data_IF_747182224815
#
_entry.id   IF_747182224815
#
_cell.length_a   1.000
_cell.length_b   1.000
_cell.length_c   1.000
_cell.angle_alpha   90.00
_cell.angle_beta   90.00
_cell.angle_gamma   90.00
#
_symmetry.space_group_name_H-M   'P 1'
#
loop_
_entity.id
_entity.type
_entity.pdbx_description
1 polymer ?
#
# COMPACT_ATOMS: atom_id res chain seq x y z
N UNK A 1 34.02 1.62 -4.59
CA UNK A 1 33.48 0.63 -4.84
C UNK A 1 33.07 0.70 -6.17
N UNK A 2 33.00 -0.47 -6.34
CA UNK A 2 32.43 -0.90 -8.07
C UNK A 2 31.20 -0.77 -8.09
N UNK A 3 30.24 0.03 -9.01
CA UNK A 3 28.87 0.45 -8.46
C UNK A 3 28.45 -0.53 -9.43
N UNK A 4 28.84 -1.58 -10.31
CA UNK A 4 28.34 -2.98 -10.46
C UNK A 4 27.63 -4.33 -9.55
N UNK A 5 28.26 -3.51 -8.45
CA UNK A 5 28.67 -4.67 -7.75
C UNK A 5 27.56 -4.12 -6.22
N UNK A 6 26.79 -2.64 -6.75
CA UNK A 6 25.91 -2.30 -5.75
C UNK A 6 25.01 -2.79 -5.17
N UNK A 7 24.70 -3.94 -3.88
CA UNK A 7 24.08 -4.55 -3.29
C UNK A 7 22.46 -3.75 -3.15
N UNK A 8 22.39 -2.10 -3.02
CA UNK A 8 21.26 -1.37 -2.64
C UNK A 8 20.58 -1.42 -3.94
N UNK A 9 19.11 -1.41 -3.66
CA UNK A 9 18.03 -1.24 -4.92
C UNK A 9 16.74 -0.48 -4.63
N UNK A 10 16.87 0.96 -4.76
CA UNK A 10 15.82 1.73 -4.12
C UNK A 10 14.82 2.19 -5.33
N UNK A 11 14.24 0.94 -5.55
CA UNK A 11 12.78 0.65 -6.20
C UNK A 11 11.52 0.31 -5.69
N UNK A 12 10.69 1.01 -5.95
CA UNK A 12 9.30 0.42 -5.56
C UNK A 12 9.15 -0.35 -6.17
N UNK A 13 8.40 -1.20 -4.77
CA UNK A 13 7.73 -2.81 -4.86
C UNK A 13 8.70 -3.61 -5.15
N UNK A 14 10.27 -3.35 -5.28
CA UNK A 14 11.51 -4.45 -5.30
C UNK A 14 11.94 -5.27 -3.91
N UNK A 15 12.00 -6.08 -3.90
CA UNK A 15 12.59 -7.14 -2.58
C UNK A 15 14.01 -6.42 -2.32
N UNK A 16 14.37 -5.25 -1.45
CA UNK A 16 15.49 -5.28 -0.61
C UNK A 16 16.35 -6.47 -0.44
N UNK A 17 17.48 -6.03 -0.70
CA UNK A 17 18.83 -7.10 -0.56
C UNK A 17 18.64 -8.01 1.11
N UNK A 18 18.37 -6.96 1.92
CA UNK A 18 17.51 -7.62 3.16
C UNK A 18 16.20 -6.81 3.65
N UNK A 19 15.64 -7.92 4.07
CA UNK A 19 14.25 -7.80 4.05
C UNK A 19 14.27 -7.63 5.90
N UNK A 20 14.62 -6.90 6.56
CA UNK A 20 14.98 -6.62 8.05
C UNK A 20 13.19 -5.60 8.62
N UNK A 21 13.04 -6.09 9.74
CA UNK A 21 12.11 -5.79 10.74
C UNK A 21 10.57 -5.96 10.92
N UNK A 22 10.44 -7.27 9.84
CA UNK A 22 9.05 -7.38 9.14
C UNK A 22 8.87 -8.48 9.63
N UNK A 23 9.87 -9.20 10.91
CA UNK A 23 9.63 -10.91 11.31
C UNK A 23 8.25 -10.87 11.74
N UNK A 24 7.68 -10.42 12.90
CA UNK A 24 6.62 -10.56 13.29
C UNK A 24 5.47 -10.70 12.60
N UNK A 25 5.18 -9.45 11.67
CA UNK A 25 4.58 -9.17 10.61
C UNK A 25 4.33 -10.47 10.11
N UNK A 26 5.47 -11.39 9.43
CA UNK A 26 5.22 -12.27 8.51
C UNK A 26 5.20 -13.91 9.26
N UNK A 27 5.32 -13.65 10.52
CA UNK A 27 4.61 -14.76 11.18
C UNK A 27 3.54 -14.55 11.81
N UNK A 28 2.67 -13.39 11.97
CA UNK A 28 1.50 -13.28 12.35
C UNK A 28 0.60 -13.74 10.92
N UNK A 29 1.56 -13.66 9.97
CA UNK A 29 0.49 -13.08 8.67
C UNK A 29 0.55 -15.13 8.11
N UNK A 30 1.63 -15.96 9.07
CA UNK A 30 2.14 -16.92 8.40
C UNK A 30 0.89 -18.19 9.72
N UNK A 31 1.15 -18.04 10.54
CA UNK A 31 0.24 -18.39 11.68
C UNK A 31 -1.47 -17.81 11.16
N UNK A 32 -1.98 -16.82 10.40
CA UNK A 32 -3.31 -17.16 9.84
C UNK A 32 -3.28 -17.70 8.95
N UNK A 33 -2.40 -17.87 7.49
CA UNK A 33 -2.45 -19.19 6.76
C UNK A 33 -3.14 -20.26 7.02
N UNK A 34 -2.00 -20.72 8.02
CA UNK A 34 -2.10 -21.91 8.64
C UNK A 34 -3.06 -22.42 9.05
N UNK A 35 -3.73 -21.38 10.07
CA UNK A 35 -5.23 -21.40 10.24
C UNK A 35 -6.52 -21.68 9.44
N UNK A 36 -6.75 -20.90 8.99
CA UNK A 36 -7.11 -21.08 7.71
C UNK A 36 -7.30 -21.85 6.57
N UNK A 37 -6.09 -22.82 6.14
CA UNK A 37 -5.73 -23.86 5.46
C UNK A 37 -6.36 -24.96 6.41
N UNK A 38 -6.30 -25.40 7.80
CA UNK A 38 -6.79 -26.11 8.67
C UNK A 38 -8.43 -25.62 9.14
N UNK A 39 -8.82 -24.86 8.33
CA UNK A 39 -10.60 -24.81 8.44
C UNK A 39 -10.72 -24.00 9.70
N UNK A 40 -9.32 -23.21 10.49
CA UNK A 40 -10.06 -22.54 11.34
C UNK A 40 -9.74 -21.01 11.28
N UNK A 41 -10.48 -20.42 11.89
CA UNK A 41 -10.88 -18.86 12.22
C UNK A 41 -9.36 -18.11 12.16
N UNK A 42 -8.90 -17.09 11.36
CA UNK A 42 -8.36 -16.32 11.56
C UNK A 42 -8.66 -14.59 11.05
N UNK A 43 -7.88 -13.66 11.28
CA UNK A 43 -8.31 -12.45 10.93
C UNK A 43 -7.48 -12.32 9.56
N UNK A 44 -8.16 -11.25 8.21
CA UNK A 44 -7.55 -10.61 7.23
C UNK A 44 -7.01 -9.67 7.93
N UNK A 45 -6.02 -9.00 7.17
CA UNK A 45 -5.10 -8.23 7.24
C UNK A 45 -4.79 -6.98 7.06
N UNK A 46 -4.87 -6.01 7.10
CA UNK A 46 -4.77 -4.80 6.39
C UNK A 46 -3.85 -3.69 6.80
N UNK A 47 -2.06 -3.97 6.38
CA UNK A 47 -1.32 -3.64 6.44
C UNK A 47 -0.90 -2.27 6.04
N UNK A 48 -1.09 -0.98 7.78
CA UNK A 48 -1.59 0.52 7.12
C UNK A 48 0.26 1.26 7.20
N UNK A 49 0.14 1.69 7.10
CA UNK A 49 1.64 2.88 6.76
C UNK A 49 1.67 3.58 5.46
N UNK A 50 2.54 4.69 5.57
CA UNK A 50 2.70 5.70 4.52
C UNK A 50 3.71 4.62 3.11
N UNK A 51 3.82 5.93 2.39
CA UNK A 51 4.50 5.47 1.06
C UNK A 51 5.98 5.15 1.32
N UNK A 52 6.85 4.28 0.71
CA UNK A 52 7.95 3.88 0.74
C UNK A 52 8.29 2.95 2.03
N UNK A 53 7.25 2.98 3.17
CA UNK A 53 7.59 2.26 4.31
C UNK A 53 8.19 0.48 3.99
N UNK A 54 8.16 0.18 2.62
CA UNK A 54 8.33 -1.20 2.34
C UNK A 54 6.57 -1.91 2.26
N UNK A 55 5.38 -1.48 2.35
CA UNK A 55 4.00 -2.33 2.46
C UNK A 55 4.38 -3.02 1.36
N UNK A 56 4.10 -2.73 0.20
CA UNK A 56 4.18 -3.42 -0.91
C UNK A 56 5.00 -4.65 -1.49
N UNK A 57 6.21 -4.53 -0.38
CA UNK A 57 7.50 -5.62 -0.22
C UNK A 57 6.85 -6.37 0.53
N UNK A 58 6.40 -6.10 1.68
CA UNK A 58 5.79 -7.13 2.80
C UNK A 58 4.37 -8.04 1.97
N UNK A 59 3.81 -7.34 1.41
CA UNK A 59 2.41 -7.23 0.77
C UNK A 59 3.13 -9.04 -0.44
N UNK A 60 4.12 -8.31 -1.02
CA UNK A 60 4.84 -9.39 -1.98
C UNK A 60 5.22 -10.39 -1.23
N UNK A 61 5.67 -10.62 -0.20
CA UNK A 61 6.81 -11.81 0.50
C UNK A 61 5.61 -12.45 1.24
N UNK A 62 4.16 -11.65 1.85
CA UNK A 62 3.23 -12.49 2.00
C UNK A 62 2.29 -13.43 1.04
N UNK A 63 2.39 -12.71 0.23
CA UNK A 63 1.64 -13.62 -1.15
C UNK A 63 2.46 -14.28 -1.84
N UNK A 64 3.68 -14.63 -1.50
CA UNK A 64 4.27 -15.80 -2.11
C UNK A 64 4.41 -17.08 -1.18
N UNK A 65 4.45 -16.52 0.24
CA UNK A 65 4.04 -16.93 1.75
C UNK A 65 3.32 -17.88 1.11
N UNK A 66 2.07 -17.40 1.47
CA UNK A 66 0.93 -18.02 1.05
C UNK A 66 0.47 -19.30 -0.09
N UNK A 67 1.16 -18.70 -1.56
CA UNK A 67 1.14 -19.53 -2.30
C UNK A 67 2.17 -20.91 -1.88
N UNK A 68 3.45 -20.75 -1.04
CA UNK A 68 3.71 -21.48 -0.56
C UNK A 68 3.40 -22.16 0.57
N UNK A 69 2.55 -22.23 0.83
CA UNK A 69 1.49 -22.85 2.20
C UNK A 69 0.11 -23.05 1.21
N UNK A 70 0.12 -23.13 -0.10
CA UNK A 70 -0.71 -24.15 -1.00
C UNK A 70 -2.45 -23.17 -1.10
N UNK A 71 -1.65 -21.80 -1.03
CA UNK A 71 -3.21 -21.22 -1.25
C UNK A 71 -3.16 -20.78 -3.00
N UNK A 72 -4.35 -20.93 -3.05
CA UNK A 72 -4.84 -19.97 -4.54
C UNK A 72 -4.85 -18.81 -4.05
N UNK A 73 -4.07 -17.67 -5.12
CA UNK A 73 -3.77 -16.47 -4.79
C UNK A 73 -3.99 -15.32 -6.15
N UNK A 74 -5.07 -14.66 -5.39
CA UNK A 74 -4.77 -13.32 -6.32
C UNK A 74 -4.31 -12.27 -5.94
N UNK A 75 -3.62 -11.48 -7.11
CA UNK A 75 -2.90 -9.89 -6.43
C UNK A 75 -3.79 -9.12 -6.85
N UNK A 76 -3.85 -7.98 -6.53
CA UNK A 76 -4.49 -6.70 -7.41
C UNK A 76 -4.01 -5.38 -6.92
N UNK A 77 -3.84 -4.38 -7.72
CA UNK A 77 -3.68 -3.04 -7.30
C UNK A 77 -4.45 -2.03 -8.04
N UNK A 78 -4.47 -1.38 -6.46
CA UNK A 78 -5.63 -0.39 -6.84
C UNK A 78 -5.74 1.39 -7.56
N UNK A 79 -5.88 1.44 -8.93
CA UNK A 79 -5.37 2.89 -9.35
C UNK A 79 -5.81 3.43 -8.81
N UNK A 80 -5.10 5.01 -8.32
CA UNK A 80 -5.75 6.59 -7.97
C UNK A 80 -6.56 6.98 -8.70
N UNK A 81 -7.84 6.29 -9.78
CA UNK A 81 -8.54 6.95 -11.19
C UNK A 81 -10.35 6.62 -10.48
N UNK A 82 -10.60 7.23 -9.34
CA UNK A 82 -11.90 7.07 -9.19
C UNK A 82 -13.07 6.15 -9.34
N UNK A 83 -12.61 4.69 -8.35
CA UNK A 83 -13.13 4.03 -8.24
C UNK A 83 -13.53 3.13 -9.04
N UNK A 84 -14.17 1.55 -8.68
CA UNK A 84 -14.94 1.10 -9.31
C UNK A 84 -14.31 -0.18 -10.19
N UNK A 85 -13.02 -0.25 -9.44
CA UNK A 85 -12.24 -1.33 -10.25
C UNK A 85 -12.24 -2.62 -9.28
N UNK A 86 -12.73 -3.01 -8.38
CA UNK A 86 -12.70 -4.03 -7.81
C UNK A 86 -13.30 -5.41 -8.43
N UNK A 87 -14.38 -5.59 -9.03
CA UNK A 87 -15.18 -6.13 -9.53
C UNK A 87 -14.01 -6.13 -10.88
N UNK A 88 -13.70 -5.47 -12.09
CA UNK A 88 -12.91 -5.43 -13.23
C UNK A 88 -11.37 -6.30 -12.51
N UNK A 89 -10.96 -5.62 -11.42
CA UNK A 89 -9.67 -6.31 -11.17
C UNK A 89 -9.89 -7.91 -10.55
N UNK A 90 -10.53 -7.81 -10.26
CA UNK A 90 -11.12 -9.59 -9.17
C UNK A 90 -11.35 -10.70 -10.38
N UNK A 91 -12.27 -10.47 -11.67
CA UNK A 91 -12.79 -11.27 -12.03
C UNK A 91 -11.95 -12.01 -13.19
N UNK A 92 -10.69 -11.46 -13.36
CA UNK A 92 -9.00 -11.85 -14.23
C UNK A 92 -8.86 -12.79 -12.94
N UNK A 93 -9.05 -12.30 -12.25
CA UNK A 93 -7.99 -13.22 -11.23
C UNK A 93 -8.51 -14.30 -10.73
N UNK A 94 -9.80 -14.46 -9.92
CA UNK A 94 -10.69 -15.38 -10.01
C UNK A 94 -11.01 -16.73 -11.15
N UNK A 95 -10.97 -16.05 -12.32
CA UNK A 95 -10.83 -16.82 -13.76
C UNK A 95 -9.15 -17.77 -13.66
N UNK A 96 -8.50 -17.54 -13.22
CA UNK A 96 -7.28 -18.05 -13.01
C UNK A 96 -7.28 -18.73 -12.48
N UNK A 97 -7.47 -18.59 -11.20
CA UNK A 97 -7.59 -19.16 -10.11
C UNK A 97 -8.63 -20.60 -10.22
N UNK A 98 -9.55 -20.52 -10.60
CA UNK A 98 -10.74 -21.77 -11.33
C UNK A 98 -10.19 -22.46 -12.54
N UNK A 99 -9.39 -21.79 -12.94
CA UNK A 99 -8.86 -23.05 -14.57
C UNK A 99 -7.62 -23.79 -13.79
N UNK A 100 -6.83 -23.04 -12.45
CA UNK A 100 -6.05 -23.68 -11.69
C UNK A 100 -6.70 -25.01 -11.05
N UNK A 101 -7.94 -24.96 -10.65
CA UNK A 101 -8.57 -25.82 -9.52
C UNK A 101 -8.73 -27.18 -10.32
N UNK A 102 -9.43 -26.14 -11.79
CA UNK A 102 -10.15 -27.37 -12.88
C UNK A 102 -8.84 -28.83 -13.15
N UNK A 103 -7.41 -28.49 -13.23
CA UNK A 103 -6.33 -29.42 -13.42
C UNK A 103 -6.45 -30.51 -12.39
N UNK A 104 -7.29 -30.51 -11.57
CA UNK A 104 -7.08 -31.23 -10.33
C UNK A 104 -8.08 -32.23 -10.02
N UNK A 105 -8.44 -32.96 -11.18
CA UNK A 105 -10.06 -33.89 -11.49
C UNK A 105 -10.00 -34.30 -10.00
N UNK A 106 -11.65 -34.07 -9.96
CA UNK A 106 -12.46 -35.66 -9.15
C UNK A 106 -13.64 -34.96 -8.47
N UNK A 107 -13.84 -32.95 -8.35
CA UNK A 107 -15.16 -32.90 -7.74
C UNK A 107 -15.40 -31.78 -8.83
N UNK A 108 -16.34 -31.81 -9.72
CA UNK A 108 -16.59 -31.02 -10.77
C UNK A 108 -17.82 -30.20 -10.65
N UNK A 109 -18.45 -30.51 -9.44
CA UNK A 109 -20.21 -29.73 -9.67
C UNK A 109 -19.59 -28.53 -8.86
N UNK A 110 -19.45 -28.12 -7.69
CA UNK A 110 -18.51 -27.04 -6.66
C UNK A 110 -17.81 -26.06 -7.30
N UNK A 111 -16.91 -26.97 -8.43
CA UNK A 111 -15.98 -25.81 -9.65
C UNK A 111 -16.95 -25.23 -10.37
N UNK A 112 -18.14 -26.06 -11.61
CA UNK A 112 -19.22 -25.42 -11.93
C UNK A 112 -19.82 -24.44 -11.71
N UNK A 113 -20.44 -24.51 -10.40
CA UNK A 113 -21.06 -23.72 -9.27
C UNK A 113 -19.90 -22.24 -9.65
N UNK A 114 -19.25 -22.41 -9.18
CA UNK A 114 -18.26 -21.15 -8.71
C UNK A 114 -17.75 -20.59 -10.17
N UNK A 115 -17.69 -21.63 -11.51
CA UNK A 115 -17.49 -20.73 -12.68
C UNK A 115 -18.69 -19.55 -13.38
N UNK A 116 -19.96 -20.50 -12.93
CA UNK A 116 -21.22 -20.12 -13.36
C UNK A 116 -21.77 -18.78 -12.10
N UNK A 117 -21.09 -19.01 -11.28
CA UNK A 117 -21.30 -17.49 -10.39
C UNK A 117 -20.33 -16.48 -11.10
N UNK A 118 -19.08 -16.99 -11.16
CA UNK A 118 -18.10 -15.74 -11.52
C UNK A 118 -18.76 -15.29 -13.40
N UNK A 119 -18.83 -16.02 -13.81
CA UNK A 119 -19.44 -15.54 -15.18
C UNK A 119 -20.57 -14.87 -14.70
N UNK A 120 -21.84 -15.02 -13.85
CA UNK A 120 -22.70 -14.38 -13.50
C UNK A 120 -22.71 -12.95 -13.06
N UNK A 121 -21.43 -12.82 -12.09
CA UNK A 121 -20.79 -11.76 -11.44
C UNK A 121 -20.08 -10.80 -12.63
N UNK A 122 -19.61 -11.16 -13.20
CA UNK A 122 -18.92 -10.75 -14.71
C UNK A 122 -19.84 -10.13 -15.43
N UNK A 123 -20.87 -10.61 -16.31
CA UNK A 123 -21.94 -10.35 -16.67
C UNK A 123 -22.54 -8.97 -16.11
N UNK A 124 -22.73 -9.04 -14.74
CA UNK A 124 -23.71 -7.81 -14.11
C UNK A 124 -22.59 -6.92 -14.31
N UNK A 125 -21.83 -6.84 -13.31
CA UNK A 125 -20.90 -5.66 -12.72
C UNK A 125 -20.01 -5.35 -14.42
N UNK A 126 -20.30 -5.66 -15.72
CA UNK A 126 -19.90 -5.16 -17.39
C UNK A 126 -18.61 -5.62 -17.09
N UNK A 127 -17.92 -7.10 -16.77
CA UNK A 127 -16.57 -6.92 -16.34
C UNK A 127 -15.84 -7.41 -18.18
N UNK A 128 -15.29 -6.96 -18.92
CA UNK A 128 -15.00 -7.66 -20.25
C UNK A 128 -13.38 -8.68 -19.69
N UNK A 129 -13.25 -10.12 -19.67
CA UNK A 129 -12.47 -10.64 -19.61
C UNK A 129 -12.37 -12.22 -20.50
N UNK A 130 -11.29 -12.99 -21.15
CA UNK A 130 -11.46 -13.91 -21.95
C UNK A 130 -12.28 -14.71 -21.84
N UNK A 131 -13.16 -15.11 -22.89
CA UNK A 131 -13.96 -15.91 -22.66
C UNK A 131 -15.89 -15.74 -21.66
N UNK A 132 -15.58 -13.95 -21.85
CA UNK A 132 -17.07 -13.50 -21.17
C UNK A 132 -16.93 -12.37 -21.73
N UNK A 133 -17.87 -12.10 -22.88
CA UNK A 133 -18.04 -11.09 -23.76
C UNK A 133 -19.31 -10.11 -23.32
N UNK A 134 -19.09 -8.71 -23.33
CA UNK A 134 -20.42 -8.13 -23.35
C UNK A 134 -21.26 -8.32 -23.93
N UNK A 135 -22.32 -8.67 -23.07
CA UNK A 135 -23.68 -9.47 -23.69
C UNK A 135 -24.08 -10.63 -23.59
N UNK A 136 -23.30 -11.30 -22.73
CA UNK A 136 -23.23 -12.58 -22.26
C UNK A 136 -24.86 -12.85 -21.19
N UNK A 137 -26.18 -12.94 -21.76
CA UNK A 137 -27.05 -13.08 -20.61
C UNK A 137 -26.67 -14.23 -19.54
N UNK A 138 -26.96 -13.14 -18.06
CA UNK A 138 -26.82 -14.26 -16.55
C UNK A 138 -27.42 -15.67 -17.20
N UNK A 139 -26.41 -16.78 -16.52
CA UNK A 139 -26.98 -18.12 -16.56
C UNK A 139 -28.16 -18.57 -16.59
N UNK A 140 -28.30 -17.31 -15.16
CA UNK A 140 -30.05 -17.45 -14.56
C UNK A 140 -30.44 -16.46 -14.51
N UNK A 141 -31.92 -16.46 -15.10
CA UNK A 141 -32.67 -14.74 -14.40
C UNK A 141 -32.18 -14.27 -13.22
N UNK A 142 -32.17 -15.12 -11.81
CA UNK A 142 -32.11 -14.35 -10.69
C UNK A 142 -30.81 -14.39 -9.95
N UNK A 143 -29.69 -14.66 -11.17
CA UNK A 143 -28.46 -14.56 -10.97
C UNK A 143 -27.34 -14.05 -9.92
N UNK A 144 -28.02 -12.67 -9.26
CA UNK A 144 -27.31 -11.70 -8.57
C UNK A 144 -28.30 -10.54 -8.76
N UNK A 145 -28.34 -9.38 -7.63
CA UNK A 145 -28.71 -8.30 -7.37
C UNK A 145 -28.84 -6.91 -8.16
N UNK A 146 -27.01 -7.71 -8.93
CA UNK A 146 -26.36 -5.96 -9.09
C UNK A 146 -26.23 -5.19 -8.17
N UNK A 147 -26.34 -5.60 -6.82
CA UNK A 147 -25.62 -5.12 -5.29
C UNK A 147 -24.07 -5.61 -5.27
N UNK A 148 -23.00 -5.28 -5.35
CA UNK A 148 -22.05 -5.81 -5.01
C UNK A 148 -21.79 -5.86 -3.96
N UNK A 149 -22.33 -5.37 -2.93
CA UNK A 149 -22.18 -6.07 -1.33
C UNK A 149 -23.30 -7.40 -1.26
N UNK A 150 -24.23 -7.50 -2.21
CA UNK A 150 -24.76 -8.57 -1.73
C UNK A 150 -24.46 -9.64 -2.91
N UNK A 151 -23.61 -9.63 -4.08
CA UNK A 151 -23.06 -10.62 -5.05
C UNK A 151 -21.45 -10.96 -4.70
N UNK A 152 -20.90 -10.34 -4.12
CA UNK A 152 -19.36 -10.30 -4.16
C UNK A 152 -19.34 -11.44 -2.91
N UNK A 153 -19.96 -11.16 -1.70
CA UNK A 153 -19.42 -12.65 -1.02
C UNK A 153 -20.11 -13.72 -1.45
N UNK A 154 -21.12 -14.13 -1.91
CA UNK A 154 -21.66 -15.63 -2.60
C UNK A 154 -20.79 -15.89 -3.47
N UNK A 155 -20.36 -15.00 -4.37
CA UNK A 155 -18.88 -15.16 -5.27
C UNK A 155 -17.68 -16.13 -4.67
N UNK A 156 -17.08 -15.21 -3.14
CA UNK A 156 -16.12 -15.77 -3.00
C UNK A 156 -16.01 -16.84 -2.11
N UNK A 157 -17.81 -16.59 -1.52
CA UNK A 157 -17.82 -18.23 -0.95
C UNK A 157 -18.05 -19.27 -1.63
N UNK A 158 -18.39 -19.70 -3.15
CA UNK A 158 -18.45 -20.69 -3.74
C UNK A 158 -17.10 -20.93 -4.57
N UNK A 159 -16.34 -19.76 -4.46
CA UNK A 159 -14.92 -20.23 -4.81
C UNK A 159 -14.40 -20.44 -4.20
N UNK A 160 -14.25 -20.27 -2.31
CA UNK A 160 -13.60 -20.57 -1.49
C UNK A 160 -14.23 -22.20 -1.45
N UNK A 161 -15.50 -22.32 -1.62
CA UNK A 161 -15.87 -23.91 -1.55
C UNK A 161 -15.00 -24.66 -2.81
N UNK A 162 -14.97 -24.53 -3.79
CA UNK A 162 -14.22 -25.03 -4.89
C UNK A 162 -12.83 -25.19 -4.75
N UNK A 163 -12.25 -24.30 -4.18
CA UNK A 163 -10.95 -24.43 -3.60
C UNK A 163 -10.48 -25.36 -2.26
N UNK A 164 -11.45 -25.39 -1.37
CA UNK A 164 -11.50 -26.15 -0.09
C UNK A 164 -12.04 -27.55 -0.78
N UNK A 165 -12.87 -27.89 -1.78
CA UNK A 165 -12.93 -29.51 -2.20
C UNK A 165 -11.57 -29.73 -2.75
N UNK A 166 -10.30 -29.22 -3.20
CA UNK A 166 -9.36 -29.73 -3.59
C UNK A 166 -8.30 -29.52 -2.68
N UNK A 167 -8.44 -29.20 -1.40
CA UNK A 167 -7.49 -28.81 0.09
C UNK A 167 -6.56 -27.67 -0.05
N UNK A 168 -7.22 -26.74 -0.83
CA UNK A 168 -6.82 -25.58 -0.60
C UNK A 168 -7.83 -24.56 -0.68
N UNK A 169 -6.99 -22.97 0.01
CA UNK A 169 -7.53 -21.85 0.45
C UNK A 169 -7.33 -20.97 -0.36
N UNK A 170 -8.40 -19.49 -0.49
CA UNK A 170 -8.24 -18.19 -1.58
C UNK A 170 -7.63 -17.40 -0.70
N UNK A 171 -6.51 -16.90 -1.49
CA UNK A 171 -5.96 -15.46 -1.01
C UNK A 171 -5.80 -14.32 -1.62
N UNK A 172 -6.44 -13.23 -1.22
CA UNK A 172 -7.09 -12.16 -2.10
C UNK A 172 -5.80 -11.03 -1.81
N UNK A 173 -5.02 -10.62 -2.49
CA UNK A 173 -3.75 -9.25 -1.56
C UNK A 173 -3.91 -8.14 -2.47
N UNK A 174 -4.55 -7.13 -2.04
CA UNK A 174 -4.89 -5.84 -2.66
C UNK A 174 -3.59 -4.69 -1.91
N UNK A 175 -2.92 -4.10 -3.11
CA UNK A 175 -2.39 -3.54 -2.74
C UNK A 175 -2.66 -1.71 -3.08
N UNK A 176 -2.21 -0.36 -2.08
CA UNK A 176 -3.37 0.78 -2.59
C UNK A 176 -4.82 0.54 -2.25
N UNK A 177 -5.36 -0.21 -1.19
CA UNK A 177 -6.83 -0.43 -0.62
C UNK A 177 -7.24 1.03 -0.32
N UNK A 178 -6.47 1.74 0.10
CA UNK A 178 -7.26 3.46 0.68
C UNK A 178 -8.11 3.85 -1.21
N UNK A 179 -7.91 3.72 -2.37
CA UNK A 179 -8.43 3.48 -3.51
C UNK A 179 -9.70 2.92 -3.48
N UNK A 180 -9.69 2.12 -3.01
CA UNK A 180 -11.10 1.39 -3.26
C UNK A 180 -12.80 2.13 -2.42
N UNK A 181 -13.54 2.48 -3.70
CA UNK A 181 -14.62 3.15 -3.04
C UNK A 181 -15.79 2.69 -1.90
N UNK A 182 -16.42 3.51 -1.50
CA UNK A 182 -17.29 3.36 -0.22
C UNK A 182 -17.82 1.83 -0.34
N UNK A 183 -18.95 1.83 -1.39
CA UNK A 183 -19.37 0.53 -1.51
C UNK A 183 -18.64 -0.80 -1.78
N UNK A 184 -17.47 -0.55 -2.36
CA UNK A 184 -16.25 -2.02 -2.63
C UNK A 184 -16.12 -2.31 -1.09
N UNK A 185 -15.57 -1.49 -0.44
CA UNK A 185 -14.62 -0.96 0.86
C UNK A 185 -16.05 -2.60 1.94
N UNK A 186 -17.54 -1.48 1.61
CA UNK A 186 -18.35 -2.13 2.47
C UNK A 186 -18.92 -3.86 1.68
N UNK A 187 -18.76 -3.96 0.77
CA UNK A 187 -18.83 -4.96 0.16
C UNK A 187 -17.40 -6.25 0.70
N UNK A 188 -16.50 -6.03 0.56
CA UNK A 188 -15.32 -6.44 1.09
C UNK A 188 -15.59 -6.94 2.49
N UNK A 189 -15.96 -5.94 3.32
CA UNK A 189 -16.08 -6.35 4.99
C UNK A 189 -17.14 -6.86 4.65
N UNK A 190 -18.35 -7.50 4.21
CA UNK A 190 -19.18 -7.75 4.07
C UNK A 190 -19.03 -9.64 3.77
N UNK A 191 -18.27 -9.69 2.92
CA UNK A 191 -17.55 -10.90 2.43
C UNK A 191 -17.00 -11.40 3.63
N UNK A 192 -15.80 -10.44 3.70
CA UNK A 192 -15.14 -11.14 5.57
C UNK A 192 -15.82 -11.73 6.36
N UNK A 193 -16.68 -10.65 6.78
CA UNK A 193 -17.53 -10.86 7.85
C UNK A 193 -18.23 -12.17 7.46
N UNK A 194 -19.19 -12.68 6.47
CA UNK A 194 -19.16 -13.94 6.02
C UNK A 194 -18.85 -15.11 6.06
N UNK A 195 -17.17 -15.20 5.70
CA UNK A 195 -16.08 -15.51 5.59
C UNK A 195 -16.04 -16.40 6.80
N UNK A 196 -15.87 -15.54 8.21
CA UNK A 196 -15.40 -15.68 9.09
C UNK A 196 -16.44 -16.49 10.06
N UNK A 197 -17.82 -15.95 9.73
CA UNK A 197 -19.08 -16.76 10.36
C UNK A 197 -18.99 -18.43 10.32
N UNK A 198 -19.31 -18.08 8.46
CA UNK A 198 -19.06 -19.67 8.05
C UNK A 198 -18.11 -20.55 7.91
N UNK A 199 -16.73 -20.41 7.82
CA UNK A 199 -15.98 -20.90 8.27
C UNK A 199 -14.83 -21.20 7.04
N UNK A 200 -15.22 -20.12 5.67
CA UNK A 200 -14.87 -19.84 4.42
C UNK A 200 -13.50 -19.93 4.43
N UNK A 201 -12.63 -20.94 3.52
CA UNK A 201 -11.12 -21.01 3.77
C UNK A 201 -10.48 -19.70 3.04
N UNK A 202 -10.93 -18.60 2.82
CA UNK A 202 -10.33 -17.16 2.52
C UNK A 202 -10.08 -16.56 3.51
N UNK A 203 -8.83 -15.78 2.78
CA UNK A 203 -7.78 -14.31 3.49
C UNK A 203 -7.81 -13.05 2.39
N UNK A 204 -8.26 -11.70 2.88
CA UNK A 204 -7.56 -10.94 1.98
C UNK A 204 -6.39 -10.15 3.05
N UNK A 205 -5.33 -10.17 2.40
CA UNK A 205 -4.38 -9.09 2.68
C UNK A 205 -4.27 -7.45 2.12
N UNK A 206 -4.52 -6.64 2.88
CA UNK A 206 -4.43 -5.29 2.03
C UNK A 206 -3.35 -4.36 2.53
N UNK A 207 -3.17 -3.75 1.69
CA UNK A 207 -1.60 -2.78 2.05
C UNK A 207 -1.93 -1.37 1.63
N UNK A 208 -2.24 -0.25 2.45
CA UNK A 208 -2.38 0.87 2.35
C UNK A 208 -1.93 2.04 3.13
N UNK A 209 -2.62 3.57 3.01
CA UNK A 209 -2.60 4.68 4.10
C UNK A 209 -3.10 4.34 5.22
N UNK A 210 -2.49 4.89 6.28
CA UNK A 210 -3.33 4.84 7.44
C UNK A 210 -4.62 5.07 7.87
N UNK A 211 -5.56 5.90 7.29
CA UNK A 211 -6.71 6.24 7.05
C UNK A 211 -8.14 4.74 6.68
N UNK A 212 -7.22 3.74 6.30
CA UNK A 212 -8.06 2.70 6.19
C UNK A 212 -8.74 2.04 6.57
N UNK A 213 -7.85 2.03 8.13
CA UNK A 213 -8.93 1.87 9.46
C UNK A 213 -10.22 2.90 9.62
N UNK A 214 -10.60 3.99 9.54
CA UNK A 214 -11.41 4.80 9.97
C UNK A 214 -12.40 4.93 8.35
N UNK A 215 -11.86 4.59 7.05
CA UNK A 215 -12.70 3.73 5.65
C UNK A 215 -13.35 3.07 6.18
N UNK A 216 -12.80 2.19 6.53
CA UNK A 216 -13.03 0.56 6.55
C UNK A 216 -14.43 0.57 7.92
N UNK A 217 -14.52 1.18 8.74
CA UNK A 217 -15.08 1.95 9.69
C UNK A 217 -16.21 2.84 9.60
N UNK A 218 -16.07 3.54 8.90
CA UNK A 218 -17.27 4.37 8.49
C UNK A 218 -18.06 3.95 7.07
N UNK A 219 -17.11 2.42 6.31
CA UNK A 219 -18.34 1.81 5.75
C UNK A 219 -19.04 1.03 5.93
N UNK A 220 -18.71 0.27 7.66
CA UNK A 220 -19.42 -0.91 8.27
C UNK A 220 -18.44 -0.61 9.73
N UNK A 221 -19.83 -0.70 10.81
CA UNK A 221 -19.09 -0.31 12.22
C UNK A 221 -18.31 -1.49 12.53
N UNK A 222 -18.88 -2.81 12.41
CA UNK A 222 -18.25 -4.15 12.94
C UNK A 222 -17.26 -4.40 12.52
N UNK A 223 -16.71 -3.58 11.25
CA UNK A 223 -15.52 -4.32 10.38
C UNK A 223 -14.34 -3.94 11.06
N UNK A 224 -14.16 -3.02 11.99
CA UNK A 224 -13.15 -3.03 13.03
C UNK A 224 -12.70 -4.09 14.00
N UNK A 225 -13.61 -5.15 14.03
CA UNK A 225 -13.28 -6.05 14.91
C UNK A 225 -13.08 -7.72 13.72
N UNK A 226 -13.29 -7.32 12.93
CA UNK A 226 -12.68 -8.80 11.64
C UNK A 226 -11.74 -8.61 11.04
N UNK A 227 -10.90 -7.32 11.24
CA UNK A 227 -9.69 -6.93 10.48
C UNK A 227 -8.60 -6.60 11.70
N UNK A 228 -7.39 -7.03 11.39
CA UNK A 228 -5.59 -6.67 11.92
C UNK A 228 -6.00 -5.69 10.67
N UNK A 229 -5.31 -4.21 11.74
CA UNK A 229 -4.40 -3.16 11.51
C UNK A 229 -3.13 -3.01 11.78
N UNK A 230 -1.95 -4.27 11.51
CA UNK A 230 -0.69 -3.85 11.59
C UNK A 230 -0.05 -2.32 10.66
N UNK A 231 0.44 -1.55 11.70
CA UNK A 231 1.32 -0.95 11.14
C UNK A 231 2.66 -1.36 10.57
N UNK A 232 3.31 -0.80 9.23
CA UNK A 232 4.04 -0.38 8.80
C UNK A 232 4.67 0.63 8.64
N UNK A 233 5.66 0.99 10.27
CA UNK A 233 6.01 2.73 10.27
C UNK A 233 7.63 2.17 9.53
N UNK A 234 8.88 3.57 9.56
CA UNK A 234 10.39 3.46 9.96
C UNK A 234 10.63 1.97 10.36
N UNK A 235 11.50 1.68 9.94
CA UNK A 235 12.22 0.59 10.36
C UNK A 235 12.90 0.98 11.84
N UNK A 236 12.83 0.13 13.32
CA UNK A 236 13.78 0.82 14.10
C UNK A 236 15.18 0.94 13.59
N UNK A 237 16.05 1.32 14.83
CA UNK A 237 17.16 1.46 15.14
C UNK A 237 18.32 -0.33 14.39
N UNK A 238 17.89 -1.18 15.33
CA UNK A 238 18.54 -2.90 14.83
C UNK A 238 18.01 -2.89 13.72
N UNK A 239 16.58 -3.11 12.93
CA UNK A 239 16.51 -3.56 12.01
C UNK A 239 16.93 -2.39 10.41
N UNK A 240 17.06 -1.32 10.95
CA UNK A 240 17.58 -0.05 10.06
C UNK A 240 19.29 -0.70 9.65
N UNK A 241 20.05 -1.01 11.12
CA UNK A 241 21.90 -1.21 10.90
C UNK A 241 21.65 -2.28 10.34
N UNK A 242 20.91 -3.39 10.51
CA UNK A 242 21.06 -4.67 9.91
C UNK A 242 20.41 -4.72 8.04
N UNK A 243 19.36 -4.08 7.62
CA UNK A 243 19.16 -3.26 6.19
C UNK A 243 20.55 -2.96 5.35
N UNK A 244 21.02 -2.14 6.18
CA UNK A 244 22.67 -1.43 5.64
C UNK A 244 23.58 -2.29 5.82
N UNK A 245 23.78 -2.65 7.30
CA UNK A 245 25.27 -3.85 7.46
C UNK A 245 25.11 -5.19 6.04
N UNK A 246 23.93 -5.37 6.43
CA UNK A 246 24.24 -7.53 5.74
C UNK A 246 24.56 -7.04 4.40
N UNK A 247 23.26 -6.20 3.89
CA UNK A 247 24.31 -6.13 2.04
C UNK A 247 25.70 -6.17 1.97
N UNK A 248 25.70 -5.05 2.68
CA UNK A 248 27.17 -4.67 2.51
C UNK A 248 28.67 -5.52 2.84
N UNK A 249 28.26 -6.01 4.06
CA UNK A 249 29.22 -6.98 4.40
C UNK A 249 28.78 -8.15 3.83
N UNK A 250 27.94 -9.20 3.12
CA UNK A 250 28.04 -10.10 2.26
C UNK A 250 28.74 -9.69 0.70
N UNK A 251 28.43 -8.51 0.28
CA UNK A 251 29.93 -8.24 -0.51
C UNK A 251 30.74 -8.12 -0.49
N UNK A 252 31.54 -8.17 0.49
CA UNK A 252 33.05 -8.35 0.95
C UNK A 252 33.31 -7.01 1.42
N UNK A 253 32.76 -6.25 1.78
CA UNK A 253 32.67 -4.53 2.45
C UNK A 253 32.34 -4.62 3.74
N UNK A 254 33.05 -3.40 4.72
CA UNK A 254 33.04 -3.06 5.62
C UNK A 254 31.85 -1.91 5.82
N UNK A 255 31.10 -1.40 6.68
CA UNK A 255 30.57 -0.26 7.09
C UNK A 255 30.52 0.19 8.46
N UNK A 256 31.16 1.72 8.77
CA UNK A 256 31.55 2.17 9.94
C UNK A 256 30.44 2.31 10.46
N UNK A 257 30.12 2.56 11.71
CA UNK A 257 29.33 2.60 12.50
C UNK A 257 29.12 4.17 13.00
N UNK A 258 29.85 4.95 12.39
CA UNK A 258 29.93 6.61 11.90
C UNK A 258 28.65 6.92 10.96
N UNK A 259 29.25 5.83 9.62
CA UNK A 259 28.19 5.97 8.50
C UNK A 259 27.02 4.96 8.91
N UNK A 260 26.60 4.34 9.46
CA UNK A 260 25.54 3.34 9.56
C UNK A 260 24.46 4.82 10.57
N UNK A 261 25.25 5.01 11.55
CA UNK A 261 24.68 6.46 12.20
C UNK A 261 23.87 7.73 11.72
N UNK A 262 24.32 7.81 10.87
CA UNK A 262 24.53 9.15 9.81
C UNK A 262 23.09 8.98 9.24
N UNK A 263 23.52 7.40 8.38
CA UNK A 263 22.20 7.09 7.42
C UNK A 263 20.97 7.09 8.42
N UNK A 264 21.03 6.58 9.66
CA UNK A 264 19.81 6.01 10.12
C UNK A 264 19.26 7.62 10.34
N UNK A 265 20.17 8.69 11.22
CA UNK A 265 19.42 9.98 11.51
C UNK A 265 19.08 10.77 10.39
N UNK A 266 19.51 10.92 9.28
CA UNK A 266 19.00 11.57 7.98
C UNK A 266 17.64 10.70 7.69
N UNK A 267 17.74 9.61 7.34
CA UNK A 267 16.41 8.75 6.96
C UNK A 267 15.91 8.39 7.85
N UNK A 268 15.74 8.42 8.98
CA UNK A 268 14.89 8.26 10.13
C UNK A 268 14.20 6.63 9.86
N UNK A 269 15.23 6.03 9.70
CA UNK A 269 14.56 4.42 9.34
C UNK A 269 13.76 4.27 7.93
N UNK A 270 13.57 5.40 7.81
CA UNK A 270 12.33 5.21 6.27
C UNK A 270 12.85 3.99 5.06
N UNK A 271 12.62 2.99 4.44
CA UNK A 271 12.91 1.86 4.01
C UNK A 271 14.03 2.37 2.87
N UNK A 272 12.64 3.01 1.69
CA UNK A 272 13.62 3.67 0.31
C UNK A 272 14.23 4.55 0.77
N UNK A 273 14.87 5.62 1.82
CA UNK A 273 15.72 5.99 1.94
C UNK A 273 16.93 5.72 2.48
N UNK A 274 16.89 4.53 3.29
CA UNK A 274 17.26 3.31 3.97
C UNK A 274 18.60 3.20 2.45
N UNK A 275 17.99 2.42 1.72
CA UNK A 275 17.98 1.66 0.29
C UNK A 275 19.13 3.05 -0.69
N UNK A 276 18.36 4.34 -0.42
CA UNK A 276 19.28 5.16 -1.54
C UNK A 276 20.07 5.75 -0.85
N UNK A 277 20.43 6.30 0.48
CA UNK A 277 21.57 6.22 1.04
C UNK A 277 22.63 5.34 0.54
N UNK A 278 21.93 3.96 1.49
CA UNK A 278 22.73 2.73 1.18
C UNK A 278 23.71 2.50 -0.26
N UNK A 279 22.76 2.71 -1.59
CA UNK A 279 23.77 2.53 -2.95
C UNK A 279 24.63 3.86 -3.05
N UNK A 280 24.32 5.50 -2.71
CA UNK A 280 25.10 6.46 -3.02
C UNK A 280 26.50 6.23 -1.87
N UNK A 281 25.96 5.79 -0.80
CA UNK A 281 27.56 5.44 0.20
C UNK A 281 28.74 4.53 -0.67
N UNK A 282 27.91 3.43 -1.47
CA UNK A 282 28.56 2.44 -1.82
C UNK A 282 28.90 2.73 -3.35
N UNK A 283 28.68 4.11 -4.19
CA UNK A 283 29.55 4.38 -4.86
C UNK A 283 30.16 5.55 -4.68
N UNK A 284 30.26 6.22 -3.80
CA UNK A 284 30.76 7.09 -3.47
C UNK A 284 32.04 6.73 -2.59
N UNK A 285 32.26 5.44 -1.82
CA UNK A 285 32.92 4.88 -1.08
C UNK A 285 34.20 4.40 -1.63
N UNK A 286 35.54 4.18 -0.92
CA UNK A 286 36.57 3.83 -1.64
C UNK A 286 36.70 2.09 -1.63
N UNK A 287 38.22 1.69 -1.56
CA UNK A 287 38.26 0.30 -1.82
C UNK A 287 37.66 -0.60 -0.59
N UNK A 288 38.06 0.81 0.49
CA UNK A 288 38.56 0.05 1.87
C UNK A 288 37.21 -0.08 3.50
N UNK A 289 36.33 0.56 2.23
CA UNK A 289 34.69 0.38 3.38
C UNK A 289 34.41 1.54 2.79
N UNK A 290 33.02 1.66 4.00
CA UNK A 290 31.73 3.01 3.36
C UNK A 290 32.35 3.60 5.13
N UNK A 291 32.66 4.61 5.05
CA UNK A 291 32.97 5.93 5.81
C UNK A 291 31.87 6.86 5.99
N UNK A 292 32.26 7.72 7.40
CA UNK A 292 31.20 8.62 7.76
C UNK A 292 31.56 9.78 6.58
N UNK A 293 32.79 10.27 6.45
CA UNK A 293 32.72 10.87 5.16
C UNK A 293 32.79 10.98 4.01
N UNK A 294 32.49 9.71 3.37
CA UNK A 294 31.82 9.27 2.67
C UNK A 294 30.29 9.24 1.92
N UNK A 295 29.54 9.53 3.31
CA UNK A 295 28.33 9.70 3.19
C UNK A 295 27.96 11.41 3.05
N UNK A 296 29.17 12.01 4.00
CA UNK A 296 29.14 13.51 3.53
C UNK A 296 29.19 14.16 2.15
N UNK A 297 30.25 13.50 1.65
CA UNK A 297 30.35 13.91 0.22
C UNK A 297 29.54 13.47 -0.58
N UNK A 298 28.58 12.33 -0.29
CA UNK A 298 27.60 11.99 -1.13
C UNK A 298 26.15 12.51 -0.67
N UNK A 299 26.19 13.35 -0.23
CA UNK A 299 24.70 14.42 0.81
C UNK A 299 24.44 15.19 -0.27
N UNK A 300 25.32 16.15 -1.22
CA UNK A 300 24.80 16.48 -1.96
C UNK A 300 23.99 15.80 -2.49
N UNK A 301 24.34 15.16 -3.63
CA UNK A 301 24.28 13.97 -4.53
C UNK A 301 22.73 13.45 -4.32
N UNK A 302 22.67 12.77 -3.33
CA UNK A 302 21.73 12.21 -2.65
C UNK A 302 20.32 12.79 -2.47
N UNK A 303 20.67 14.66 -1.93
CA UNK A 303 19.10 14.95 -2.00
C UNK A 303 19.27 15.44 -3.44
N UNK A 304 19.83 16.22 -4.14
CA UNK A 304 19.48 16.48 -5.69
C UNK A 304 18.83 15.31 -6.11
N UNK A 305 19.45 13.86 -6.12
CA UNK A 305 18.79 12.74 -6.39
C UNK A 305 17.27 12.77 -5.85
N UNK A 306 17.00 12.98 -4.89
CA UNK A 306 15.65 13.16 -3.94
C UNK A 306 14.61 14.22 -4.60
N UNK A 307 15.68 15.25 -4.89
CA UNK A 307 14.68 16.69 -5.10
C UNK A 307 13.87 16.23 -6.54
N UNK A 308 14.98 15.49 -7.22
CA UNK A 308 14.28 15.63 -9.09
C UNK A 308 14.04 14.48 -9.36
N UNK A 309 14.43 13.24 -8.52
CA UNK A 309 13.81 12.50 -9.29
C UNK A 309 12.16 11.38 -7.53
N UNK A 310 12.52 12.09 -6.72
CA UNK A 310 11.16 11.93 -6.10
C UNK A 310 10.32 12.85 -5.41
N UNK A 311 10.94 14.12 -5.15
CA UNK A 311 9.86 14.70 -4.49
C UNK A 311 9.30 16.04 -5.98
N UNK A 312 10.26 16.10 -6.18
CA UNK A 312 9.57 16.97 -7.36
C UNK A 312 8.71 16.35 -8.52
N UNK A 313 8.47 14.84 -8.74
CA UNK A 313 7.35 14.11 -9.47
C UNK A 313 6.31 13.93 -8.76
N UNK A 314 6.04 14.39 -7.73
CA UNK A 314 4.93 14.52 -6.62
C UNK A 314 4.37 15.73 -6.77
N UNK A 315 5.36 16.89 -6.03
CA UNK A 315 5.27 18.76 -6.71
C UNK A 315 4.74 19.08 -7.47
N UNK A 316 5.51 18.71 -9.04
CA UNK A 316 4.47 19.11 -10.00
C UNK A 316 3.39 18.90 -10.36
N UNK A 317 2.54 17.50 -10.00
CA UNK A 317 1.47 17.25 -10.10
C UNK A 317 0.11 18.00 -8.92
N UNK A 318 0.95 18.80 -7.88
CA UNK A 318 -0.10 20.06 -7.30
C UNK A 318 -0.59 21.15 -8.04
N UNK A 319 -1.77 21.67 -8.01
CA UNK A 319 -2.01 22.63 -7.79
C UNK A 319 -1.46 23.95 -7.52
N UNK A 320 -1.16 25.22 -8.15
CA UNK A 320 -0.29 26.15 -7.02
C UNK A 320 -1.09 26.24 -5.78
N UNK A 321 -2.19 26.08 -5.51
CA UNK A 321 -3.26 26.30 -4.00
C UNK A 321 -2.41 25.57 -2.74
N UNK A 322 -2.06 24.12 -3.75
CA UNK A 322 -1.72 22.64 -2.76
C UNK A 322 -0.33 22.86 -2.75
N UNK A 323 0.43 23.36 -3.36
CA UNK A 323 1.61 23.71 -3.32
C UNK A 323 2.05 24.92 -2.32
N UNK A 324 1.20 26.07 -2.23
CA UNK A 324 1.39 26.91 -1.41
C UNK A 324 1.00 26.25 0.35
N UNK A 325 -0.19 25.30 0.38
CA UNK A 325 -0.51 24.73 1.88
C UNK A 325 0.60 23.62 2.36
N UNK A 326 1.42 22.95 0.69
CA UNK A 326 2.54 22.12 1.30
C UNK A 326 3.55 23.67 2.20
N UNK A 327 4.03 24.42 1.22
CA UNK A 327 4.78 25.19 1.62
C UNK A 327 4.86 25.65 3.06
N UNK A 328 3.47 26.07 3.29
CA UNK A 328 3.19 26.49 5.21
C UNK A 328 3.15 25.84 5.77
N UNK A 329 2.95 24.24 5.63
CA UNK A 329 3.33 23.20 6.30
C UNK A 329 4.82 23.20 6.31
N UNK A 330 5.50 23.72 5.43
CA UNK A 330 6.83 23.31 5.66
C UNK A 330 7.49 24.38 7.06
N UNK A 331 6.93 25.41 6.97
CA UNK A 331 7.46 26.74 7.64
C UNK A 331 7.47 26.59 9.46
N UNK A 332 5.97 25.90 9.30
CA UNK A 332 5.70 25.37 10.86
C UNK A 332 6.79 23.90 11.14
N UNK A 333 7.63 23.22 10.56
CA UNK A 333 8.78 22.97 10.81
C UNK A 333 8.38 21.35 10.34
N UNK A 334 9.21 20.14 10.92
CA UNK A 334 8.63 18.59 10.77
C UNK A 334 7.94 18.38 11.24
N UNK A 335 6.80 17.53 11.49
CA UNK A 335 6.00 16.87 12.11
C UNK A 335 4.15 17.20 11.79
N UNK A 336 3.28 16.60 12.64
CA UNK A 336 1.97 16.98 11.82
C UNK A 336 1.88 18.56 13.16
N UNK A 337 1.35 19.37 12.27
CA UNK A 337 0.60 20.52 12.34
C UNK A 337 -0.85 20.65 12.20
N UNK A 338 -1.49 21.52 13.23
CA UNK A 338 -3.07 22.01 13.20
C UNK A 338 -3.63 22.46 11.63
N UNK A 339 -4.30 22.23 11.32
CA UNK A 339 -5.28 22.82 10.52
C UNK A 339 -5.27 24.20 10.13
N UNK A 340 -5.93 24.81 11.30
CA UNK A 340 -5.58 26.43 11.55
C UNK A 340 -4.57 26.90 11.71
N UNK A 341 -2.99 26.10 12.37
CA UNK A 341 -2.19 26.74 12.09
C UNK A 341 -1.19 26.85 10.90
N UNK A 342 -1.63 26.41 10.08
CA UNK A 342 -1.42 25.72 7.89
C UNK A 342 -1.68 27.37 7.79
N UNK A 343 -3.42 27.13 7.84
CA UNK A 343 -4.25 28.33 7.70
C UNK A 343 -3.98 29.86 8.10
N UNK A 344 -3.36 30.03 9.06
CA UNK A 344 -2.65 31.39 10.04
C UNK A 344 -1.12 31.13 9.25
N UNK A 345 -0.31 30.63 8.56
CA UNK A 345 0.68 30.48 8.30
C UNK A 345 0.47 30.98 6.57
N UNK A 346 -0.85 30.85 5.85
CA UNK A 346 -0.86 31.02 4.59
C UNK A 346 -1.57 32.52 5.11
N UNK A 347 -2.33 32.95 5.81
CA UNK A 347 -2.96 33.98 6.23
C UNK A 347 -4.26 33.89 5.19
N UNK A 348 -4.93 33.04 5.88
CA UNK A 348 -6.27 32.49 5.73
C UNK A 348 -6.89 31.47 6.94
N UNK A 349 -8.06 31.27 6.59
CA UNK A 349 -9.31 30.26 7.33
C UNK A 349 -8.68 29.02 7.51
N UNK A 350 -9.43 27.97 8.32
CA UNK A 350 -9.40 27.23 8.09
C UNK A 350 -10.48 26.20 7.19
N UNK A 351 -11.07 27.33 7.34
CA UNK A 351 -12.48 26.53 6.26
C UNK A 351 -12.33 27.06 4.53
N UNK A 352 -11.54 27.88 4.20
CA UNK A 352 -10.58 28.08 3.10
C UNK A 352 -9.74 27.23 2.42
N UNK A 353 -9.28 26.47 3.71
CA UNK A 353 -8.08 25.29 2.82
C UNK A 353 -8.80 24.08 3.35
N UNK A 354 -9.52 24.18 3.41
CA UNK A 354 -10.53 22.16 3.65
C UNK A 354 -10.72 21.54 2.88
N UNK A 355 -11.07 21.84 1.68
CA UNK A 355 -11.13 21.75 0.47
C UNK A 355 -9.59 21.25 -0.43
N UNK A 356 -8.99 22.25 -0.34
CA UNK A 356 -7.42 21.77 -0.59
C UNK A 356 -6.50 20.70 0.16
N UNK A 357 -6.53 20.78 1.82
CA UNK A 357 -6.20 19.64 2.60
C UNK A 357 -7.07 18.06 1.90
N UNK A 358 -8.35 18.19 1.93
CA UNK A 358 -8.79 16.85 1.32
C UNK A 358 -8.63 16.35 -0.01
N UNK A 359 -8.20 17.41 -0.80
CA UNK A 359 -7.61 16.95 -2.29
C UNK A 359 -6.02 16.25 -2.02
N UNK A 360 -5.50 17.25 -0.92
CA UNK A 360 -4.32 16.48 -1.08
C UNK A 360 -3.81 15.50 -0.52
N UNK A 361 -5.11 15.08 1.27
CA UNK A 361 -4.89 13.59 1.83
C UNK A 361 -5.27 12.70 0.49
N UNK A 362 -6.13 12.73 -0.42
CA UNK A 362 -6.41 12.19 -1.31
C UNK A 362 -5.21 11.83 -2.62
N UNK A 363 -4.75 12.55 -2.60
CA UNK A 363 -3.46 12.61 -3.10
C UNK A 363 -2.13 12.33 -2.63
N UNK A 364 -2.65 11.83 -1.32
CA UNK A 364 -1.46 10.91 -0.31
C UNK A 364 -0.48 11.66 -0.30
N UNK A 365 -0.56 13.41 -0.49
CA UNK A 365 0.81 14.55 -0.11
C UNK A 365 0.76 14.79 1.31
N UNK A 366 -0.12 14.04 2.07
CA UNK A 366 -0.60 14.53 3.33
C UNK A 366 -1.28 13.53 4.23
N UNK A 367 -1.52 13.55 5.03
CA UNK A 367 -2.29 12.41 5.90
C UNK A 367 -2.51 13.44 7.27
N UNK A 368 -3.98 12.29 7.87
CA UNK A 368 -4.14 12.86 9.12
C UNK A 368 -3.70 11.66 10.43
N UNK A 369 -3.10 12.27 11.18
CA UNK A 369 -2.80 11.04 12.58
C UNK A 369 -3.83 11.20 13.19
N UNK A 370 -4.32 12.58 13.69
CA UNK A 370 -5.32 12.70 14.31
C UNK A 370 -6.52 13.80 13.89
N UNK A 371 -7.66 13.78 14.53
CA UNK A 371 -8.58 14.67 14.08
C UNK A 371 -8.70 16.19 13.77
N UNK A 372 -7.94 17.03 12.84
CA UNK A 372 -7.69 18.38 12.61
C UNK A 372 -6.38 18.32 12.45
N UNK A 373 -5.13 17.75 12.67
CA UNK A 373 -3.83 17.34 12.27
C UNK A 373 -3.85 16.98 10.94
N UNK A 374 -2.38 17.45 10.62
CA UNK A 374 -2.06 17.19 9.00
C UNK A 374 -0.63 17.19 8.88
N UNK A 375 0.22 15.59 8.78
CA UNK A 375 1.45 15.34 8.33
C UNK A 375 2.24 15.18 6.68
N UNK A 376 3.42 15.19 6.84
CA UNK A 376 3.57 14.77 5.08
C UNK A 376 3.32 13.35 5.02
N UNK A 377 3.19 12.66 3.89
CA UNK A 377 3.29 11.28 4.20
C UNK A 377 4.92 10.45 3.76
N UNK A 378 5.77 11.90 3.92
CA UNK A 378 6.97 11.34 3.26
C UNK A 378 8.23 12.28 4.13
N UNK A 379 9.30 11.69 4.84
CA UNK A 379 10.24 12.41 5.63
C UNK A 379 10.90 13.85 4.61
N UNK A 380 11.32 14.09 5.03
CA UNK A 380 12.28 15.44 4.55
C UNK A 380 11.70 16.23 3.13
N UNK A 381 10.48 15.84 2.82
CA UNK A 381 9.13 17.13 1.81
C UNK A 381 9.55 18.15 2.83
N UNK A 382 9.13 18.58 3.78
CA UNK A 382 9.38 20.15 4.70
C UNK A 382 10.71 20.49 3.87
N UNK A 383 11.81 20.05 4.21
CA UNK A 383 13.00 20.22 3.81
C UNK A 383 13.16 20.72 1.90
N UNK A 384 12.18 19.84 1.38
CA UNK A 384 12.20 20.13 -0.06
C UNK A 384 11.40 20.91 -0.79
N UNK A 385 10.30 21.26 0.26
CA UNK A 385 9.43 22.70 -0.38
C UNK A 385 10.18 23.47 0.14
N UNK A 386 11.22 23.91 1.46
CA UNK A 386 11.83 25.26 1.72
C UNK A 386 12.83 25.40 0.42
N UNK A 387 13.57 24.25 -0.37
CA UNK A 387 14.34 24.69 -1.16
C UNK A 387 13.84 24.54 -3.05
N UNK A 388 12.33 23.88 -2.74
CA UNK A 388 11.78 24.00 -4.12
C UNK A 388 11.33 25.59 -4.07
N UNK A 389 10.49 26.06 -2.96
CA UNK A 389 9.30 27.35 -3.04
C UNK A 389 10.31 28.19 -1.90
N UNK A 390 11.51 29.18 -2.03
CA UNK A 390 11.94 29.44 -0.84
C UNK A 390 10.94 30.64 0.04
N UNK A 391 10.04 31.25 -0.90
CA UNK A 391 9.38 32.27 -0.38
C UNK A 391 7.74 31.52 0.09
N UNK A 392 7.17 31.81 0.75
CA UNK A 392 5.86 31.50 1.34
C UNK A 392 5.32 32.46 0.53
N UNK A 393 4.40 32.50 -0.51
CA UNK A 393 3.41 33.22 -0.82
C UNK A 393 2.13 33.06 0.01
N UNK A 394 1.73 33.97 0.49
CA UNK A 394 0.19 34.35 1.11
C UNK A 394 -0.76 33.53 0.56
N UNK A 395 -1.94 33.69 0.92
CA UNK A 395 -2.98 33.04 0.28
C UNK A 395 -3.68 34.32 -0.58
N UNK A 396 -4.12 34.54 -1.92
CA UNK A 396 -4.74 35.06 -2.42
C UNK A 396 -6.05 35.18 -2.82
N UNK A 397 -6.97 35.52 -2.50
CA UNK A 397 -8.12 34.85 -3.09
C UNK A 397 -8.27 35.48 -5.03
N UNK A 398 -8.27 34.28 -5.60
CA UNK A 398 -8.99 35.10 -6.72
C UNK A 398 -10.17 35.74 -6.75
N UNK A 399 -10.17 36.58 -7.26
CA UNK A 399 -11.27 37.12 -7.57
C UNK A 399 -11.59 36.67 -8.48
N UNK A 400 -13.15 35.85 -8.21
CA UNK A 400 -13.84 35.66 -9.76
C UNK A 400 -14.22 36.49 -10.24
N UNK A 401 -13.96 36.53 -11.51
CA UNK A 401 -14.39 37.24 -12.87
C UNK A 401 -16.08 37.11 -12.43
N UNK A 402 -16.68 38.32 -11.85
CA UNK A 402 -18.44 38.25 -12.15
C UNK A 402 -18.39 38.26 -13.37
N UNK A 403 -18.95 37.46 -14.29
CA UNK A 403 -19.58 37.59 -15.55
C UNK A 403 -21.14 37.66 -15.14
#
# INVERSE_FOLDING_TARGET
>A
MDPRLNPFVPSAGVRPPEFAGREDLVEQASIAFDRIKAGLHANSMFLLGLRGVGKTVLLNALHEKAKATGFETIKLEVPDDSGGHLAQRLVPGLSVVLRRLDRMANMEQKLGLAAAALRNFAAIFRVEYDGISMGATPATPDAGSGDLEADLPELLRLVADAAAARGSAIGIFIDEIQYLSRPELSALARALHEAAQSGFRLIVIGAGLPQIAALVGEAKSYAERLLLFPEVGPLDDKAARRALREPVERAGVRIDTGALDLIIRETQGYAYFLQTWGKFAWDEAGHDGITEDDLRNASPAILNHLDMNFFRVRFDRCSELEQQYLRAMAELGSGPHRTGDIANALGTNSSQVAATRSKLIKAGMIYSQRHGETAFTVPLFDRFMLRALPELMRYSARKGSRK
#
